data_IF_564385834413
#
_entry.id   IF_564385834413
#
_cell.length_a   1.000
_cell.length_b   1.000
_cell.length_c   1.000
_cell.angle_alpha   90.00
_cell.angle_beta   90.00
_cell.angle_gamma   90.00
#
_symmetry.space_group_name_H-M   'P 1'
#
loop_
_entity.id
_entity.type
_entity.pdbx_description
1 polymer ?
#
# COMPACT_ATOMS: atom_id res chain seq x y z
N UNK A 1 -13.20 -5.90 0.21
CA UNK A 1 -12.87 -7.31 0.61
C UNK A 1 -11.51 -7.54 -0.48
N UNK A 2 -11.21 -7.09 -1.86
CA UNK A 2 -10.05 -6.95 -2.53
C UNK A 2 -8.83 -6.41 -2.31
N UNK A 3 -8.89 -5.27 -1.52
CA UNK A 3 -8.34 -4.19 -0.90
C UNK A 3 -7.12 -4.77 0.51
N UNK A 4 -8.25 -5.70 0.94
CA UNK A 4 -7.65 -6.49 1.94
C UNK A 4 -6.94 -7.94 1.71
N UNK A 5 -7.60 -8.48 0.59
CA UNK A 5 -6.83 -9.80 -0.10
C UNK A 5 -5.50 -9.42 -0.37
N UNK A 6 -5.38 -8.19 -0.86
CA UNK A 6 -3.87 -7.96 -1.38
C UNK A 6 -3.22 -7.01 -0.27
N UNK A 7 -3.49 -6.86 0.42
CA UNK A 7 -2.71 -6.17 1.62
C UNK A 7 -2.37 -7.58 2.30
N UNK A 8 -3.02 -8.58 2.29
CA UNK A 8 -2.76 -10.05 3.41
C UNK A 8 -1.72 -10.48 2.16
N UNK A 9 -1.73 -10.32 0.85
CA UNK A 9 -0.56 -11.30 -0.01
C UNK A 9 0.38 -9.89 -0.22
N UNK A 10 0.53 -8.56 -0.07
CA UNK A 10 1.31 -8.21 0.41
C UNK A 10 2.07 -8.45 1.20
N UNK A 11 1.34 -8.71 2.72
CA UNK A 11 2.63 -8.92 4.10
C UNK A 11 3.10 -10.43 3.79
N UNK A 12 2.52 -11.18 2.87
CA UNK A 12 3.08 -12.73 2.63
C UNK A 12 3.74 -12.77 1.84
N UNK A 13 3.99 -11.87 0.34
CA UNK A 13 4.68 -11.65 -0.89
C UNK A 13 6.13 -11.52 -0.69
N UNK A 14 6.92 -12.37 -0.46
CA UNK A 14 8.65 -11.96 -0.11
C UNK A 14 9.39 -11.65 -1.76
N UNK A 15 8.90 -11.61 -2.69
CA UNK A 15 9.11 -12.13 -3.74
C UNK A 15 9.23 -11.02 -4.74
N UNK A 16 7.93 -10.19 -4.65
CA UNK A 16 7.67 -9.20 -5.27
C UNK A 16 8.18 -7.84 -5.05
N UNK A 17 8.36 -7.02 -5.78
CA UNK A 17 9.31 -5.85 -5.94
C UNK A 17 8.87 -4.34 -6.32
N UNK A 18 7.96 -4.53 -7.62
CA UNK A 18 7.20 -3.93 -7.89
C UNK A 18 5.59 -4.07 -8.22
N UNK A 19 4.67 -2.93 -7.47
CA UNK A 19 3.20 -3.19 -7.64
C UNK A 19 2.88 -1.96 -8.47
N UNK A 20 2.19 -1.90 -9.55
CA UNK A 20 1.67 -0.98 -10.04
C UNK A 20 -0.02 -0.82 -9.90
N UNK A 21 -0.52 -0.20 -9.22
CA UNK A 21 -2.02 0.07 -9.27
C UNK A 21 -2.46 1.37 -9.36
N UNK A 22 -1.79 1.89 -11.01
CA UNK A 22 -2.26 3.48 -11.19
C UNK A 22 -3.49 3.66 -11.94
N UNK A 23 -3.93 4.64 -11.74
CA UNK A 23 -5.60 4.77 -12.52
C UNK A 23 -6.52 3.30 -12.10
N UNK A 24 -6.84 3.14 -10.76
CA UNK A 24 -7.68 2.76 -10.21
C UNK A 24 -8.88 3.31 -8.85
N UNK A 25 -9.61 2.71 -8.85
CA UNK A 25 -10.78 3.52 -7.23
C UNK A 25 -10.20 3.04 -6.35
N UNK A 26 -9.09 3.17 -5.91
CA UNK A 26 -8.48 3.08 -4.29
C UNK A 26 -8.80 4.08 -3.72
N UNK A 27 -9.75 4.15 -2.34
CA UNK A 27 -10.39 5.00 -1.72
C UNK A 27 -9.05 5.00 -0.54
N UNK A 28 -9.24 6.18 0.43
CA UNK A 28 -8.83 6.04 1.85
C UNK A 28 -8.50 4.97 2.48
N UNK A 29 -9.54 4.12 2.67
CA UNK A 29 -9.87 3.06 3.34
C UNK A 29 -9.60 1.67 2.57
N UNK A 30 -9.28 1.35 1.66
CA UNK A 30 -8.47 0.86 0.53
C UNK A 30 -7.17 0.63 0.67
N UNK A 31 -6.82 2.34 0.56
CA UNK A 31 -4.86 2.34 0.80
C UNK A 31 -4.58 2.30 2.36
N UNK A 32 -5.36 2.28 3.30
CA UNK A 32 -4.93 1.50 4.85
C UNK A 32 -4.48 0.25 5.03
N UNK A 33 -5.65 0.09 4.37
CA UNK A 33 -5.26 -1.81 4.32
C UNK A 33 -3.77 -2.19 3.44
N UNK A 34 -3.51 -1.52 2.51
CA UNK A 34 -2.47 -1.43 1.65
C UNK A 34 -1.25 -0.99 2.72
N UNK A 35 -0.76 0.61 3.40
CA UNK A 35 -0.14 0.60 4.27
C UNK A 35 0.11 -0.04 5.27
N UNK A 36 -0.85 -0.84 6.36
CA UNK A 36 -0.59 -1.47 7.18
C UNK A 36 0.08 -2.62 6.42
N UNK A 37 0.14 -3.39 5.81
CA UNK A 37 1.00 -3.97 4.96
C UNK A 37 2.27 -3.88 4.68
N UNK A 38 2.30 -2.65 3.99
CA UNK A 38 3.78 -2.37 3.65
C UNK A 38 4.50 -2.56 5.03
N UNK A 39 4.29 -1.90 6.21
CA UNK A 39 4.64 -1.96 7.18
C UNK A 39 5.52 -3.38 7.59
N UNK A 40 4.97 -4.36 7.02
CA UNK A 40 5.56 -5.63 7.41
C UNK A 40 6.15 -6.66 5.92
N UNK A 41 6.18 -5.62 4.70
CA UNK A 41 6.66 -6.20 3.85
C UNK A 41 8.25 -5.31 3.40
N UNK A 42 9.10 -6.42 3.05
CA UNK A 42 10.60 -5.72 3.16
C UNK A 42 11.15 -5.69 1.73
N UNK A 43 10.29 -6.35 0.62
CA UNK A 43 10.79 -6.85 -0.48
C UNK A 43 10.31 -5.51 -1.67
N UNK A 44 8.86 -5.53 -1.23
CA UNK A 44 8.44 -4.26 -2.15
C UNK A 44 9.28 -2.80 -2.36
N UNK A 45 9.85 -1.91 -3.25
CA UNK A 45 10.60 -1.65 -3.51
C UNK A 45 9.83 -0.18 -4.56
N UNK A 46 9.00 -0.51 -4.87
CA UNK A 46 8.11 0.34 -5.34
C UNK A 46 6.64 0.07 -5.62
N UNK A 47 5.77 1.09 -5.47
CA UNK A 47 4.48 0.90 -5.81
C UNK A 47 3.99 1.77 -6.23
N UNK A 48 3.32 1.91 -7.12
CA UNK A 48 2.38 2.88 -7.95
C UNK A 48 1.31 3.37 -7.59
N UNK A 49 0.31 4.20 -7.06
CA UNK A 49 -0.80 4.69 -6.96
C UNK A 49 -1.38 6.06 -7.21
N UNK A 50 -0.63 6.39 -8.36
CA UNK A 50 -0.95 7.45 -8.85
C UNK A 50 -2.63 7.58 -9.75
N UNK A 51 -3.08 8.35 -9.77
CA UNK A 51 -4.39 8.61 -10.53
C UNK A 51 -5.47 7.84 -9.52
N UNK A 52 -5.50 7.56 -8.32
CA UNK A 52 -6.70 6.76 -7.24
C UNK A 52 -7.07 8.19 -6.85
N UNK A 53 -8.36 7.67 -5.67
CA UNK A 53 -9.07 8.52 -5.21
C UNK A 53 -8.76 8.38 -3.77
N UNK A 54 -6.80 8.81 -3.49
CA UNK A 54 -6.50 8.27 -2.25
C UNK A 54 -6.41 10.48 -1.59
N UNK A 55 -7.34 10.32 -0.86
CA UNK A 55 -7.70 11.89 -0.24
C UNK A 55 -6.31 12.15 0.73
N UNK A 56 -6.20 12.92 1.55
CA UNK A 56 -5.59 13.28 3.03
C UNK A 56 -5.64 12.22 4.09
N UNK A 57 -6.71 11.94 4.33
CA UNK A 57 -6.35 10.47 5.21
C UNK A 57 -5.53 9.33 4.89
N UNK A 58 -5.91 9.30 3.57
CA UNK A 58 -4.65 8.20 2.76
C UNK A 58 -3.60 8.39 2.83
N UNK A 59 -3.33 9.72 2.10
CA UNK A 59 -1.60 9.90 2.24
C UNK A 59 -0.93 9.98 3.54
N UNK A 60 -1.74 10.48 4.76
CA UNK A 60 -1.52 10.24 6.26
C UNK A 60 -0.67 8.63 6.46
N UNK A 61 -2.03 7.88 6.06
CA UNK A 61 -1.47 6.62 6.22
C UNK A 61 -0.22 6.04 5.72
N UNK A 62 -0.10 6.57 4.66
CA UNK A 62 0.88 5.55 4.08
C UNK A 62 2.07 6.57 4.35
N UNK A 63 2.16 7.47 4.56
CA UNK A 63 3.64 8.37 5.31
C UNK A 63 3.84 7.44 6.69
N UNK A 64 2.93 7.32 7.30
CA UNK A 64 2.69 6.66 8.93
C UNK A 64 3.94 5.16 8.34
N UNK A 65 3.29 4.57 7.18
CA UNK A 65 3.43 3.29 7.20
C UNK A 65 4.72 3.13 6.45
N UNK A 66 5.46 4.46 5.13
CA UNK A 66 6.79 4.63 5.03
C UNK A 66 7.87 4.56 5.96
N UNK A 67 7.58 5.78 7.01
CA UNK A 67 8.36 6.21 8.14
C UNK A 67 8.64 4.71 8.70
N UNK A 68 7.97 3.82 9.00
CA UNK A 68 8.19 2.51 9.77
C UNK A 68 8.77 1.83 8.75
N UNK A 69 8.87 1.92 7.65
CA UNK A 69 9.12 0.86 7.02
C UNK A 69 10.95 1.08 6.22
N UNK A 70 10.98 1.88 6.52
CA UNK A 70 12.82 2.78 6.73
C UNK A 70 13.32 2.24 7.88
N UNK A 71 12.88 1.94 8.87
CA UNK A 71 13.76 1.47 10.40
C UNK A 71 14.16 0.31 10.46
#
# INVERSE_FOLDING_TARGET
QEAQDLAIFLENNKVLTTLKLDQNEIDDLAVKYIADALTKNTTLATLDLSHNQIQDQGVQCLSDALIKNNV
#
